data_IF_119129942649
#
_entry.id   IF_119129942649
#
_cell.length_a   1.000
_cell.length_b   1.000
_cell.length_c   1.000
_cell.angle_alpha   90.00
_cell.angle_beta   90.00
_cell.angle_gamma   90.00
#
_symmetry.space_group_name_H-M   'P 1'
#
loop_
_entity.id
_entity.type
_entity.pdbx_description
1 polymer ?
#
# COMPACT_ATOMS: atom_id res chain seq x y z
N UNK A 1 -80.84 -42.13 20.62
CA UNK A 1 -80.46 -41.81 21.67
C UNK A 1 -79.55 -41.10 22.05
N UNK A 2 -79.00 -39.98 22.28
CA UNK A 2 -77.55 -39.27 22.74
C UNK A 2 -75.85 -39.34 22.15
N UNK A 3 -75.22 -38.93 21.94
CA UNK A 3 -74.88 -37.60 22.46
C UNK A 3 -73.80 -37.01 21.43
N UNK A 4 -72.93 -36.56 21.00
CA UNK A 4 -71.55 -36.11 20.64
C UNK A 4 -71.58 -34.82 22.54
N UNK A 5 -69.99 -34.51 22.62
CA UNK A 5 -68.96 -34.21 21.75
C UNK A 5 -67.65 -34.83 22.45
N UNK A 6 -66.06 -34.56 22.15
CA UNK A 6 -65.32 -33.39 21.87
C UNK A 6 -64.19 -33.77 21.22
N UNK A 7 -63.74 -32.66 20.66
CA UNK A 7 -62.51 -32.73 19.86
C UNK A 7 -60.81 -33.24 20.81
N UNK A 8 -59.47 -33.60 19.99
CA UNK A 8 -58.86 -32.37 19.17
C UNK A 8 -58.03 -33.18 18.26
N UNK A 9 -57.30 -32.77 17.36
CA UNK A 9 -56.75 -33.22 16.13
C UNK A 9 -55.19 -33.65 16.74
N UNK A 10 -54.50 -34.63 15.83
CA UNK A 10 -52.79 -34.38 15.80
C UNK A 10 -52.77 -35.12 14.28
N UNK A 11 -52.17 -34.80 13.55
CA UNK A 11 -51.54 -35.68 11.96
C UNK A 11 -50.48 -35.72 12.23
N UNK A 12 -49.95 -37.09 12.20
CA UNK A 12 -48.17 -37.43 12.48
C UNK A 12 -47.93 -37.12 10.38
N UNK A 13 -46.48 -36.96 10.31
CA UNK A 13 -46.24 -36.83 9.19
C UNK A 13 -44.61 -37.63 9.04
N UNK A 14 -44.97 -38.95 7.84
CA UNK A 14 -44.35 -39.59 7.43
C UNK A 14 -42.93 -39.71 7.31
N UNK A 15 -42.05 -39.89 7.89
CA UNK A 15 -40.23 -39.90 7.10
C UNK A 15 -40.29 -39.76 5.98
N UNK A 16 -39.49 -39.58 5.25
CA UNK A 16 -38.10 -39.50 3.62
C UNK A 16 -37.18 -39.30 4.09
N UNK A 17 -36.22 -40.14 3.65
CA UNK A 17 -34.63 -39.86 3.66
C UNK A 17 -34.11 -39.04 2.77
N UNK A 18 -33.32 -38.33 3.13
CA UNK A 18 -32.51 -37.44 2.70
C UNK A 18 -30.64 -37.97 1.93
N UNK A 19 -30.13 -38.12 1.01
CA UNK A 19 -29.17 -38.74 0.56
C UNK A 19 -28.62 -37.48 -0.02
N UNK A 20 -27.40 -37.74 0.59
CA UNK A 20 -25.86 -36.57 0.38
C UNK A 20 -24.97 -36.74 -0.63
N UNK A 21 -25.02 -35.73 -1.36
CA UNK A 21 -24.01 -35.30 -2.64
C UNK A 21 -23.61 -34.03 -2.41
N UNK A 22 -21.72 -33.80 -2.19
CA UNK A 22 -21.35 -32.72 -2.32
C UNK A 22 -20.64 -32.36 -3.57
N UNK A 23 -21.62 -31.37 -4.18
CA UNK A 23 -21.20 -30.15 -5.15
C UNK A 23 -22.04 -29.78 -5.93
N UNK A 24 -21.92 -27.87 -5.86
CA UNK A 24 -23.04 -26.97 -6.25
C UNK A 24 -24.08 -27.00 -5.35
N UNK A 25 -24.25 -26.23 -4.37
CA UNK A 25 -25.34 -25.64 -3.55
C UNK A 25 -26.36 -25.27 -4.64
N UNK A 26 -27.70 -26.40 -5.25
CA UNK A 26 -28.96 -25.49 -5.25
C UNK A 26 -29.90 -26.48 -4.45
N UNK A 27 -30.84 -25.42 -3.82
CA UNK A 27 -31.84 -25.48 -3.57
C UNK A 27 -32.87 -25.68 -4.66
N UNK A 28 -33.49 -26.71 -4.80
CA UNK A 28 -34.84 -26.96 -5.56
C UNK A 28 -35.99 -27.46 -4.38
N UNK A 29 -36.92 -25.97 -4.57
CA UNK A 29 -38.07 -25.75 -3.86
C UNK A 29 -38.75 -25.54 -5.21
N UNK A 30 -39.96 -26.28 -5.63
CA UNK A 30 -40.38 -25.97 -6.63
C UNK A 30 -41.72 -24.80 -5.64
N UNK A 31 -42.04 -24.30 -6.61
CA UNK A 31 -43.11 -22.81 -6.69
C UNK A 31 -42.68 -21.80 -6.18
N UNK A 32 -42.07 -20.91 -6.47
CA UNK A 32 -41.90 -19.42 -6.79
C UNK A 32 -41.35 -18.93 -7.70
N UNK A 33 -41.65 -18.49 -8.78
CA UNK A 33 -41.00 -17.66 -9.62
C UNK A 33 -40.58 -16.70 -9.14
N UNK A 34 -40.84 -16.31 -8.05
CA UNK A 34 -41.16 -14.37 -7.72
C UNK A 34 -39.44 -14.53 -6.62
N UNK A 35 -39.27 -15.80 -5.97
CA UNK A 35 -38.26 -15.40 -5.00
C UNK A 35 -36.76 -16.12 -5.89
N UNK A 36 -36.86 -17.01 -6.55
CA UNK A 36 -35.55 -17.03 -7.11
C UNK A 36 -34.68 -15.88 -8.36
N UNK A 37 -35.72 -14.89 -8.73
CA UNK A 37 -35.59 -13.71 -9.02
C UNK A 37 -35.06 -12.67 -8.13
N UNK A 38 -35.13 -12.33 -7.21
CA UNK A 38 -34.75 -11.62 -5.83
C UNK A 38 -32.77 -12.42 -5.30
N UNK A 39 -33.23 -13.75 -5.80
CA UNK A 39 -31.63 -14.10 -4.82
C UNK A 39 -30.63 -13.92 -6.23
N UNK A 40 -31.03 -13.73 -7.31
CA UNK A 40 -29.91 -13.70 -8.48
C UNK A 40 -29.93 -12.28 -8.78
N UNK A 41 -30.97 -11.54 -8.05
CA UNK A 41 -30.78 -9.97 -8.06
C UNK A 41 -29.49 -9.33 -7.34
N UNK A 42 -29.85 -9.89 -5.93
CA UNK A 42 -29.04 -9.60 -4.59
C UNK A 42 -27.17 -10.25 -5.03
N UNK A 43 -27.16 -11.19 -5.98
CA UNK A 43 -25.97 -11.92 -6.09
C UNK A 43 -25.32 -11.12 -7.91
N UNK A 44 -25.70 -9.95 -7.94
CA UNK A 44 -25.15 -8.72 -8.59
C UNK A 44 -24.06 -8.31 -7.72
N UNK A 45 -22.77 -8.93 -7.96
CA UNK A 45 -21.43 -8.22 -7.39
C UNK A 45 -21.44 -7.60 -7.05
N UNK A 46 -21.16 -7.21 -5.33
CA UNK A 46 -21.24 -5.92 -4.63
C UNK A 46 -20.22 -5.62 -5.53
N UNK A 47 -20.37 -4.32 -6.06
CA UNK A 47 -19.62 -3.37 -6.99
C UNK A 47 -18.67 -3.01 -6.02
N UNK A 48 -17.43 -3.50 -6.37
CA UNK A 48 -16.14 -2.92 -5.86
C UNK A 48 -16.17 -1.21 -5.34
N UNK A 49 -16.52 -1.18 -4.84
CA UNK A 49 -17.19 0.74 -4.21
C UNK A 49 -15.76 1.53 -4.30
N UNK A 50 -14.49 0.43 -4.11
CA UNK A 50 -13.26 1.63 -4.38
C UNK A 50 -12.29 1.47 -5.88
N UNK A 51 -13.33 0.52 -6.23
CA UNK A 51 -12.76 0.71 -7.57
C UNK A 51 -12.77 2.16 -8.75
N UNK A 52 -13.49 3.04 -8.41
CA UNK A 52 -13.89 4.51 -8.89
C UNK A 52 -13.09 4.93 -8.31
N UNK A 53 -12.89 4.90 -7.01
CA UNK A 53 -11.80 5.82 -6.72
C UNK A 53 -9.93 4.92 -7.33
N UNK A 54 -9.88 4.06 -7.13
CA UNK A 54 -8.16 3.83 -7.78
C UNK A 54 -8.23 3.96 -9.33
N UNK A 55 -9.10 4.07 -10.40
CA UNK A 55 -9.40 4.60 -11.70
C UNK A 55 -9.01 5.63 -11.58
N UNK A 56 -9.83 6.77 -10.55
CA UNK A 56 -9.61 8.13 -10.54
C UNK A 56 -8.19 8.20 -10.37
N UNK A 57 -7.66 7.64 -9.05
CA UNK A 57 -6.17 7.61 -8.95
C UNK A 57 -4.82 7.40 -9.64
N UNK A 58 -5.35 6.50 -10.64
CA UNK A 58 -4.26 5.73 -11.50
C UNK A 58 -4.58 7.00 -12.90
N UNK A 59 -5.60 8.13 -13.23
CA UNK A 59 -5.44 9.06 -13.92
C UNK A 59 -4.71 10.12 -13.45
N UNK A 60 -4.98 10.72 -12.08
CA UNK A 60 -4.31 11.79 -11.27
C UNK A 60 -2.60 11.34 -11.21
N UNK A 61 -2.34 10.45 -11.17
CA UNK A 61 -0.98 10.00 -10.97
C UNK A 61 -0.25 10.15 -12.21
N UNK A 62 -0.86 10.06 -13.28
CA UNK A 62 -0.63 10.17 -15.04
C UNK A 62 -0.39 11.80 -15.10
N UNK A 63 -1.75 12.54 -14.78
CA UNK A 63 -1.39 13.24 -15.13
C UNK A 63 -0.52 14.36 -14.08
N UNK A 64 -0.26 13.88 -13.09
CA UNK A 64 0.63 14.46 -12.18
C UNK A 64 2.47 14.60 -12.36
N UNK A 65 2.66 12.95 -12.92
CA UNK A 65 3.78 12.76 -13.52
C UNK A 65 4.12 13.40 -14.30
N UNK A 66 2.91 13.90 -15.65
CA UNK A 66 3.38 14.44 -16.66
C UNK A 66 3.71 15.63 -16.24
N UNK A 67 3.37 17.11 -15.18
CA UNK A 67 3.81 17.60 -15.01
C UNK A 67 5.14 18.10 -14.18
N UNK A 68 5.78 16.29 -13.26
CA UNK A 68 6.59 16.33 -12.70
C UNK A 68 7.94 16.19 -14.17
N UNK A 69 7.39 15.06 -15.19
CA UNK A 69 8.44 15.16 -16.13
C UNK A 69 8.44 16.27 -17.02
N UNK A 70 7.72 17.16 -17.29
CA UNK A 70 7.81 18.59 -17.58
C UNK A 70 9.15 18.97 -16.82
N UNK A 71 8.79 19.50 -15.34
CA UNK A 71 9.61 20.24 -14.66
C UNK A 71 11.31 19.43 -14.55
N UNK A 72 11.35 18.29 -14.99
CA UNK A 72 12.49 17.87 -14.91
C UNK A 72 13.32 18.32 -16.11
N UNK A 73 13.28 18.96 -16.58
CA UNK A 73 13.62 19.67 -18.30
C UNK A 73 14.09 20.82 -17.15
N UNK A 74 13.55 21.57 -16.88
CA UNK A 74 13.48 23.10 -16.42
C UNK A 74 14.74 23.37 -15.18
N UNK A 75 15.16 24.68 -15.14
CA UNK A 75 15.76 25.06 -13.88
C UNK A 75 14.69 24.78 -12.73
N UNK A 76 15.21 24.52 -11.50
CA UNK A 76 14.21 24.19 -10.24
C UNK A 76 14.75 25.14 -9.06
N UNK A 77 13.86 25.67 -8.74
CA UNK A 77 13.67 26.26 -7.27
C UNK A 77 14.25 25.30 -6.26
N UNK A 78 14.43 24.96 -5.33
CA UNK A 78 15.11 24.20 -4.74
C UNK A 78 14.98 25.23 -3.18
N UNK A 79 14.11 24.63 -2.29
CA UNK A 79 14.07 25.15 -0.84
C UNK A 79 14.47 23.49 0.15
N UNK A 80 14.69 24.01 1.49
CA UNK A 80 14.67 23.37 2.42
C UNK A 80 14.24 23.13 3.61
N UNK A 81 13.91 21.87 4.17
CA UNK A 81 12.69 21.70 5.36
C UNK A 81 13.48 21.40 5.76
N UNK A 82 13.67 19.86 6.93
CA UNK A 82 13.82 20.16 8.01
C UNK A 82 15.96 19.79 8.54
N UNK A 83 16.24 19.47 7.26
CA UNK A 83 17.91 18.95 7.19
C UNK A 83 18.44 20.13 5.47
N UNK A 84 19.50 20.22 5.76
CA UNK A 84 20.65 20.40 4.37
C UNK A 84 20.01 19.34 3.22
N UNK A 85 19.80 18.12 3.35
CA UNK A 85 19.76 17.27 2.91
C UNK A 85 17.91 16.96 2.65
N UNK A 86 17.13 17.29 3.31
CA UNK A 86 15.71 17.53 3.13
C UNK A 86 15.19 18.60 2.17
N UNK A 87 14.90 18.27 0.55
CA UNK A 87 14.50 19.25 -0.03
C UNK A 87 13.29 19.39 -0.44
N UNK A 88 12.71 20.22 -0.72
CA UNK A 88 11.07 20.85 -1.61
C UNK A 88 11.32 21.85 -2.52
N UNK A 89 10.13 21.13 -3.83
CA UNK A 89 10.30 22.03 -5.01
C UNK A 89 9.25 22.64 -5.08
N UNK A 90 8.94 23.75 -5.51
CA UNK A 90 7.49 24.29 -5.99
C UNK A 90 6.77 23.25 -7.05
N UNK A 91 7.74 22.41 -7.25
CA UNK A 91 6.58 21.05 -8.34
C UNK A 91 6.08 20.09 -7.32
N UNK A 92 6.50 19.97 -5.92
CA UNK A 92 6.04 19.15 -4.79
C UNK A 92 4.64 19.75 -4.62
N UNK A 93 4.71 21.21 -4.47
CA UNK A 93 3.44 22.13 -3.59
C UNK A 93 2.37 21.72 -5.17
N UNK A 94 3.01 22.15 -5.88
CA UNK A 94 1.45 22.80 -6.94
C UNK A 94 1.34 20.78 -7.54
N UNK A 95 1.69 20.02 -7.02
CA UNK A 95 1.63 17.93 -7.38
C UNK A 95 0.66 18.25 -6.70
N UNK A 96 0.88 18.14 -4.89
CA UNK A 96 0.11 17.77 -3.98
C UNK A 96 -1.26 18.83 -4.34
N UNK A 97 -1.37 19.66 -4.55
CA UNK A 97 -2.37 20.82 -4.35
C UNK A 97 -2.87 20.54 -5.61
N UNK A 98 -2.64 19.76 -6.90
CA UNK A 98 -3.75 19.23 -7.88
C UNK A 98 -4.41 17.96 -7.68
N UNK A 99 -3.38 17.46 -7.02
CA UNK A 99 -4.20 16.03 -6.36
C UNK A 99 -5.02 16.23 -5.47
N UNK A 100 -5.09 17.07 -4.30
CA UNK A 100 -5.67 16.76 -3.36
C UNK A 100 -7.00 17.85 -3.91
N UNK A 101 -6.79 18.35 -4.43
CA UNK A 101 -7.93 19.77 -4.88
C UNK A 101 -9.12 17.94 -6.32
N UNK A 102 -8.32 18.30 -6.68
CA UNK A 102 -9.23 17.36 -7.67
C UNK A 102 -10.21 16.08 -7.39
N UNK A 103 -9.34 15.62 -6.03
CA UNK A 103 -9.67 14.67 -5.40
C UNK A 103 -10.63 14.74 -4.10
N UNK A 104 -10.44 16.01 -3.79
CA UNK A 104 -11.25 17.02 -2.59
C UNK A 104 -13.29 17.08 -3.21
N UNK A 105 -12.87 17.70 -4.73
CA UNK A 105 -14.09 18.08 -5.61
C UNK A 105 -14.87 16.82 -6.02
N UNK A 106 -14.57 15.48 -6.17
CA UNK A 106 -14.72 14.38 -6.43
C UNK A 106 -15.31 13.25 -5.16
N UNK A 107 -14.67 13.73 -4.04
CA UNK A 107 -14.88 13.21 -3.06
C UNK A 107 -14.87 13.97 -1.96
N UNK A 108 -15.29 15.05 -1.48
CA UNK A 108 -15.54 15.58 -1.04
C UNK A 108 -15.78 15.51 0.84
N UNK A 109 -16.19 14.18 1.16
CA UNK A 109 -16.17 13.64 2.37
C UNK A 109 -14.59 12.82 2.67
N UNK A 110 -14.05 12.76 2.06
CA UNK A 110 -12.62 11.65 2.21
C UNK A 110 -11.54 12.86 3.00
N UNK A 111 -10.80 12.18 3.48
CA UNK A 111 -9.69 12.62 4.74
C UNK A 111 -8.45 12.49 3.45
N UNK A 112 -7.45 13.52 3.93
CA UNK A 112 -6.13 13.35 3.40
C UNK A 112 -4.87 13.49 4.46
N UNK A 113 -4.02 12.75 3.84
CA UNK A 113 -2.12 13.35 4.41
C UNK A 113 -1.63 13.10 3.25
N UNK A 114 -1.04 14.67 2.98
CA UNK A 114 -0.15 14.74 2.25
C UNK A 114 1.02 15.37 2.99
N UNK A 115 2.68 15.26 2.40
CA UNK A 115 4.03 15.46 2.56
C UNK A 115 3.50 16.60 2.78
N UNK A 116 3.54 17.74 2.35
CA UNK A 116 3.65 19.09 2.05
C UNK A 116 2.82 19.69 2.73
N UNK A 117 1.14 19.00 2.67
CA UNK A 117 -0.16 19.52 3.77
C UNK A 117 0.72 19.35 5.38
N UNK A 118 1.48 17.73 5.77
CA UNK A 118 1.79 17.99 6.81
C UNK A 118 3.03 18.99 7.20
N UNK A 119 3.81 19.67 6.08
CA UNK A 119 4.89 20.64 6.28
C UNK A 119 4.46 21.68 6.40
N UNK A 120 3.52 22.21 5.76
CA UNK A 120 2.25 22.95 6.13
C UNK A 120 1.21 23.07 7.69
N UNK A 121 1.63 22.31 7.95
CA UNK A 121 0.91 22.06 9.61
C UNK A 121 -0.24 21.33 9.53
N UNK A 122 -0.82 21.06 8.06
CA UNK A 122 -1.79 19.91 8.76
C UNK A 122 -1.55 18.95 9.99
N UNK A 123 -2.55 17.79 10.45
CA UNK A 123 -2.20 16.95 11.08
C UNK A 123 -1.92 15.62 10.23
N UNK A 124 -0.80 14.65 10.99
CA UNK A 124 -0.63 13.72 9.95
C UNK A 124 -1.61 12.41 11.33
N UNK A 125 -2.93 12.58 10.96
CA UNK A 125 -3.74 11.87 11.65
C UNK A 125 -4.50 10.92 10.75
N UNK A 126 -4.30 9.41 11.05
CA UNK A 126 -5.36 8.34 10.62
C UNK A 126 -6.48 8.12 11.40
N UNK A 127 -7.09 8.25 10.24
CA UNK A 127 -9.01 7.50 11.13
C UNK A 127 -9.45 6.14 10.49
N UNK A 128 -10.42 6.26 10.82
CA UNK A 128 -11.46 4.96 10.31
C UNK A 128 -12.12 5.76 8.64
N UNK A 129 -12.09 7.17 8.55
CA UNK A 129 -12.49 7.32 7.28
C UNK A 129 -11.83 7.78 5.84
N UNK A 130 -12.43 7.20 4.79
CA UNK A 130 -11.87 7.24 3.49
C UNK A 130 -10.47 8.04 3.36
N UNK A 131 -9.34 7.34 3.22
CA UNK A 131 -8.12 8.60 3.54
C UNK A 131 -6.98 8.69 2.46
N UNK A 132 -6.52 9.72 1.59
CA UNK A 132 -5.83 9.87 0.70
C UNK A 132 -4.76 10.03 1.26
N UNK A 133 -3.76 8.86 1.06
CA UNK A 133 -2.23 9.27 1.60
C UNK A 133 -1.39 9.64 0.39
N UNK A 134 -1.00 10.74 0.43
CA UNK A 134 -0.28 11.40 -0.71
C UNK A 134 0.97 11.83 -0.96
N UNK A 135 2.56 11.10 -1.68
CA UNK A 135 3.43 11.69 -1.64
C UNK A 135 3.29 11.83 -3.40
N UNK A 136 3.39 13.77 -3.63
CA UNK A 136 3.50 14.24 -4.78
C UNK A 136 4.58 13.98 -5.29
N UNK A 137 5.66 13.89 -4.70
CA UNK A 137 7.09 13.23 -5.50
C UNK A 137 8.26 12.85 -4.45
N UNK A 138 7.52 11.56 -4.76
CA UNK A 138 9.25 10.43 -3.33
C UNK A 138 10.55 10.32 -4.85
N UNK A 139 11.10 10.82 -4.00
CA UNK A 139 12.81 10.85 -4.85
C UNK A 139 12.99 12.53 -4.98
N UNK A 140 12.36 13.56 -3.74
CA UNK A 140 12.67 14.89 -4.59
C UNK A 140 14.19 15.16 -4.77
N UNK A 141 14.80 14.69 -3.95
CA UNK A 141 16.36 14.78 -4.29
C UNK A 141 16.76 14.48 -5.74
N UNK A 142 16.42 13.16 -5.62
CA UNK A 142 16.11 13.00 -7.23
C UNK A 142 16.25 13.83 -8.20
N UNK A 143 15.00 13.60 -8.16
CA UNK A 143 14.35 14.83 -8.90
C UNK A 143 15.17 16.68 -8.97
N UNK A 144 15.50 17.20 -8.20
CA UNK A 144 16.41 18.15 -8.12
C UNK A 144 17.97 17.93 -9.03
N UNK A 145 18.70 16.67 -8.85
CA UNK A 145 19.58 16.18 -9.47
C UNK A 145 19.21 15.50 -11.09
N UNK A 146 18.15 15.47 -11.32
CA UNK A 146 17.68 14.72 -12.70
C UNK A 146 17.83 13.35 -12.38
N UNK A 147 18.16 12.79 -11.40
CA UNK A 147 18.68 10.93 -11.44
C UNK A 147 17.03 10.45 -12.03
N UNK A 148 17.42 9.38 -12.53
CA UNK A 148 15.73 8.80 -13.22
C UNK A 148 14.93 8.33 -12.39
N UNK A 149 15.16 8.41 -10.77
CA UNK A 149 13.92 7.61 -9.77
C UNK A 149 12.89 8.54 -9.30
N UNK A 150 11.98 8.63 -10.10
CA UNK A 150 11.42 9.77 -9.20
C UNK A 150 9.48 9.26 -9.38
N UNK A 151 8.91 9.34 -8.17
CA UNK A 151 7.57 8.26 -8.10
C UNK A 151 6.31 9.50 -7.75
N UNK A 152 5.31 9.59 -8.02
CA UNK A 152 4.02 9.64 -7.45
C UNK A 152 3.20 8.66 -6.58
N UNK A 153 3.06 9.28 -5.46
CA UNK A 153 2.15 7.90 -4.51
C UNK A 153 1.05 8.31 -3.96
N UNK A 154 0.39 7.38 -4.53
CA UNK A 154 -0.64 7.31 -3.52
C UNK A 154 -1.68 6.31 -3.57
N UNK A 155 -1.80 6.25 -1.86
CA UNK A 155 -2.77 5.05 -0.73
C UNK A 155 -3.46 5.48 -0.71
N UNK A 156 -4.86 4.58 -0.62
CA UNK A 156 -6.74 5.17 -0.36
C UNK A 156 -6.36 3.82 1.01
N UNK A 157 -6.87 4.83 2.12
CA UNK A 157 -6.87 3.80 3.25
C UNK A 157 -8.23 3.73 3.40
N UNK A 158 -8.93 2.78 4.47
CA UNK A 158 -10.42 2.74 4.98
C UNK A 158 -10.73 1.67 5.77
N UNK A 159 -10.58 2.46 7.01
CA UNK A 159 -10.73 1.49 8.54
C UNK A 159 -8.92 1.76 8.75
N UNK A 160 -8.54 2.08 8.52
CA UNK A 160 -6.64 2.14 8.64
C UNK A 160 -5.98 1.22 8.24
N UNK A 161 -6.81 0.27 7.04
CA UNK A 161 -6.31 -0.32 6.15
C UNK A 161 -5.98 -0.13 5.06
N UNK A 162 -5.32 0.00 4.74
CA UNK A 162 -4.60 -0.25 2.78
C UNK A 162 -5.76 -0.92 1.86
N UNK A 163 -6.33 -0.32 1.30
CA UNK A 163 -7.81 -0.60 0.06
C UNK A 163 -6.79 -0.57 -1.26
N UNK A 164 -6.38 0.75 -1.69
CA UNK A 164 -5.49 0.28 -2.99
C UNK A 164 -3.94 1.39 -2.90
N UNK A 165 -3.52 1.36 -3.87
CA UNK A 165 -1.83 1.90 -4.32
C UNK A 165 -1.73 1.85 -5.32
N UNK A 166 -1.83 3.02 -5.69
CA UNK A 166 -0.97 3.72 -7.06
C UNK A 166 0.21 4.48 -7.40
N UNK A 167 1.56 3.63 -7.55
CA UNK A 167 2.57 4.47 -7.44
C UNK A 167 3.40 4.51 -9.13
N UNK A 168 3.58 5.75 -9.49
CA UNK A 168 4.14 6.04 -10.78
C UNK A 168 5.14 6.59 -10.95
N UNK A 169 6.13 5.87 -11.64
CA UNK A 169 7.44 6.17 -11.47
C UNK A 169 7.40 6.92 -12.90
N UNK A 170 8.05 8.26 -13.16
CA UNK A 170 7.55 9.21 -13.59
C UNK A 170 8.54 8.83 -14.64
N UNK A 171 9.66 8.90 -14.89
CA UNK A 171 11.06 8.81 -15.68
C UNK A 171 10.68 7.49 -16.47
N UNK A 172 10.80 6.81 -16.15
CA UNK A 172 10.37 5.21 -16.83
C UNK A 172 9.06 5.00 -17.13
N UNK A 173 8.00 5.80 -16.72
CA UNK A 173 6.82 5.66 -17.48
C UNK A 173 5.95 4.02 -16.95
N UNK A 174 6.32 3.99 -15.68
CA UNK A 174 5.68 2.61 -15.15
C UNK A 174 4.87 3.36 -13.86
N UNK A 175 3.95 2.54 -14.10
CA UNK A 175 2.23 2.92 -13.60
C UNK A 175 2.34 1.06 -13.05
N UNK A 176 2.68 1.20 -11.62
CA UNK A 176 2.45 0.35 -10.44
C UNK A 176 0.97 0.37 -9.95
N UNK A 177 0.27 -0.57 -9.74
CA UNK A 177 -0.84 -0.45 -9.43
C UNK A 177 -1.32 -1.88 -8.74
N UNK A 178 -1.95 -1.84 -7.33
CA UNK A 178 -2.79 -3.03 -6.82
C UNK A 178 -3.74 -2.33 -5.81
N UNK A 179 -4.87 -3.71 -5.98
CA UNK A 179 -6.45 -3.15 -4.98
C UNK A 179 -6.15 -4.89 -4.35
N UNK A 180 -6.81 -4.56 -2.69
CA UNK A 180 -6.55 -5.64 -2.13
C UNK A 180 -7.68 -6.71 -2.61
N UNK A 181 -6.74 -7.92 -2.89
CA UNK A 181 -7.63 -9.40 -3.63
C UNK A 181 -7.67 -9.29 -5.14
N UNK A 182 -6.67 -8.69 -6.06
CA UNK A 182 -7.19 -8.54 -6.91
C UNK A 182 -5.58 -8.60 -8.08
N UNK A 183 -4.72 -8.43 -6.89
CA UNK A 183 -3.49 -8.54 -7.29
C UNK A 183 -2.93 -7.29 -7.51
N UNK A 184 -1.26 -7.32 -8.19
CA UNK A 184 -0.51 -5.67 -8.36
C UNK A 184 -0.11 -6.24 -9.70
N UNK A 185 0.30 -5.07 -10.12
CA UNK A 185 0.37 -4.83 -11.87
C UNK A 185 1.68 -3.38 -11.95
N UNK A 186 2.46 -3.69 -12.92
CA UNK A 186 3.11 -2.91 -13.46
C UNK A 186 2.59 -2.71 -14.94
N UNK A 187 2.23 -1.17 -15.42
CA UNK A 187 1.55 -1.44 -17.16
C UNK A 187 0.71 -2.31 -17.23
N UNK A 188 -0.16 -2.65 -16.51
CA UNK A 188 -1.34 -3.77 -16.88
C UNK A 188 -1.11 -5.25 -17.27
N UNK A 189 1.12 -5.91 -16.67
CA UNK A 189 1.45 -6.81 -16.39
C UNK A 189 1.51 -7.26 -14.61
N UNK A 190 1.09 -8.68 -14.30
CA UNK A 190 0.76 -9.31 -13.08
C UNK A 190 2.43 -8.97 -12.73
N UNK A 191 2.36 -8.45 -10.95
CA UNK A 191 3.81 -8.72 -10.10
C UNK A 191 3.55 -10.04 -9.51
N UNK A 192 4.93 -10.54 -9.59
CA UNK A 192 5.22 -11.46 -8.89
C UNK A 192 6.68 -11.40 -7.40
N UNK A 193 6.48 -11.31 -6.40
CA UNK A 193 7.44 -11.50 -5.69
C UNK A 193 8.54 -12.67 -6.21
N UNK A 194 9.82 -12.18 -5.59
CA UNK A 194 11.01 -13.10 -6.02
C UNK A 194 10.42 -14.80 -5.05
N UNK A 195 11.65 -15.72 -5.13
CA UNK A 195 11.03 -17.16 -4.27
C UNK A 195 12.30 -17.22 -2.95
N UNK A 196 12.85 -16.11 -3.14
CA UNK A 196 13.75 -16.52 -2.70
C UNK A 196 14.34 -16.39 -0.71
N UNK A 197 14.20 -17.74 -0.11
CA UNK A 197 13.99 -17.68 1.45
C UNK A 197 15.58 -17.61 2.22
N UNK A 198 16.48 -17.70 1.49
CA UNK A 198 18.06 -17.89 1.71
C UNK A 198 18.28 -16.48 2.09
N UNK A 199 18.45 -15.87 3.53
CA UNK A 199 19.13 -14.54 3.12
C UNK A 199 20.79 -14.65 2.66
N UNK A 200 21.55 -15.95 2.42
CA UNK A 200 22.95 -15.11 2.14
C UNK A 200 23.02 -15.15 0.30
N UNK A 201 21.58 -14.97 -0.43
CA UNK A 201 21.43 -15.04 -1.81
C UNK A 201 20.70 -14.06 -2.39
N UNK A 202 20.36 -13.07 -0.92
CA UNK A 202 19.50 -12.38 -1.44
C UNK A 202 19.85 -10.81 -1.43
N UNK A 203 19.40 -10.31 -2.57
CA UNK A 203 19.78 -8.38 -2.80
C UNK A 203 18.56 -7.95 -2.39
N UNK A 204 19.40 -6.98 -1.02
CA UNK A 204 18.56 -5.50 -0.25
C UNK A 204 18.67 -4.44 -1.17
N UNK A 205 17.25 -3.72 -0.53
CA UNK A 205 17.32 -2.42 -0.72
C UNK A 205 17.41 -1.31 0.61
N UNK A 206 17.54 -0.29 0.39
CA UNK A 206 17.24 0.65 1.53
C UNK A 206 17.85 2.18 1.57
N UNK A 207 17.44 3.20 1.84
CA UNK A 207 18.20 4.33 1.97
C UNK A 207 19.06 4.72 2.88
N UNK A 208 19.88 6.12 2.75
CA UNK A 208 20.60 6.37 3.80
C UNK A 208 19.90 7.30 4.81
N UNK A 209 18.86 7.70 4.17
CA UNK A 209 17.93 8.83 5.23
C UNK A 209 18.20 9.70 4.87
N UNK A 210 17.62 10.99 5.48
CA UNK A 210 17.72 12.50 5.44
C UNK A 210 18.45 12.71 6.60
N UNK A 211 18.50 12.13 7.58
CA UNK A 211 19.39 12.82 9.15
C UNK A 211 20.90 12.64 8.39
N UNK A 212 21.81 13.53 9.17
CA UNK A 212 22.94 13.81 9.41
C UNK A 212 23.35 13.83 10.56
N UNK A 213 22.50 13.54 11.91
CA UNK A 213 23.05 13.49 12.81
C UNK A 213 24.11 12.45 12.95
N UNK A 214 25.62 12.45 13.36
CA UNK A 214 26.46 11.33 13.26
C UNK A 214 26.30 10.21 14.04
N UNK A 215 25.22 10.29 15.47
CA UNK A 215 24.84 9.03 15.89
C UNK A 215 23.62 8.06 14.92
N UNK A 216 23.06 9.16 14.21
CA UNK A 216 21.82 7.84 13.62
C UNK A 216 22.54 7.47 12.26
N UNK A 217 23.43 7.61 11.56
CA UNK A 217 24.31 7.69 10.43
C UNK A 217 25.46 6.43 10.87
N UNK A 218 26.03 6.44 11.94
CA UNK A 218 26.32 5.39 12.14
C UNK A 218 25.83 4.34 12.64
N UNK A 219 24.13 4.30 13.57
CA UNK A 219 23.25 3.29 13.15
C UNK A 219 23.04 2.67 11.96
N UNK A 220 22.71 3.60 10.93
CA UNK A 220 22.55 3.48 9.28
C UNK A 220 23.05 2.60 8.99
N UNK A 221 24.76 2.77 8.75
CA UNK A 221 25.77 1.96 8.32
C UNK A 221 25.97 1.17 9.16
N UNK A 222 25.80 0.70 10.45
CA UNK A 222 25.94 -0.45 10.87
C UNK A 222 25.21 -1.20 11.02
N UNK A 223 24.29 -1.04 10.88
CA UNK A 223 22.91 -2.16 10.09
C UNK A 223 22.88 -2.67 8.98
N UNK A 224 23.47 -1.62 8.16
CA UNK A 224 23.66 -2.25 6.37
C UNK A 224 25.13 -2.93 6.62
N UNK A 225 25.86 -2.67 7.52
CA UNK A 225 27.20 -3.72 7.70
C UNK A 225 26.95 -5.12 8.21
N UNK A 226 25.90 -5.00 9.33
CA UNK A 226 25.73 -6.43 9.51
C UNK A 226 24.77 -6.86 8.70
N UNK A 227 23.72 -6.70 8.33
CA UNK A 227 23.23 -7.50 6.99
C UNK A 227 24.42 -7.67 5.61
N UNK A 228 24.95 -6.87 5.08
CA UNK A 228 26.09 -7.10 4.41
C UNK A 228 27.24 -8.09 4.48
N UNK A 229 27.50 -8.04 6.11
CA UNK A 229 28.61 -9.58 6.33
C UNK A 229 27.51 -10.83 6.74
N UNK A 230 26.48 -11.14 6.59
CA UNK A 230 25.57 -12.41 6.39
C UNK A 230 26.14 -13.00 4.80
N UNK A 231 27.16 -12.77 4.56
CA UNK A 231 27.34 -12.05 3.08
C UNK A 231 25.77 -12.49 2.23
N UNK A 232 24.83 -11.24 2.23
CA UNK A 232 24.05 -11.18 1.03
C UNK A 232 24.60 -10.38 -0.19
N UNK A 233 23.96 -11.06 -1.25
CA UNK A 233 24.58 -10.46 -2.53
C UNK A 233 24.77 -9.29 -2.81
N UNK A 234 24.32 -8.20 -2.36
CA UNK A 234 24.16 -6.99 -2.08
C UNK A 234 23.18 -6.12 -1.53
N UNK A 235 23.50 -4.64 -2.17
CA UNK A 235 22.61 -3.69 -1.14
C UNK A 235 22.63 -2.80 -2.68
N UNK A 236 20.93 -2.06 -2.82
CA UNK A 236 20.79 -1.26 -4.04
C UNK A 236 20.61 -0.36 -3.36
N UNK A 237 20.33 1.32 -4.11
CA UNK A 237 19.64 2.39 -3.38
C UNK A 237 19.68 3.24 -4.79
N UNK A 238 18.17 3.87 -4.75
CA UNK A 238 17.71 4.11 -5.64
C UNK A 238 16.98 5.31 -5.51
N UNK A 239 17.05 5.86 -4.34
CA UNK A 239 16.55 7.34 -3.97
C UNK A 239 14.97 8.00 -3.23
N UNK A 240 14.51 6.47 -3.47
CA UNK A 240 12.89 6.88 -3.45
C UNK A 240 12.40 5.80 -2.95
N UNK A 241 11.68 5.61 -1.72
CA UNK A 241 10.83 4.68 -0.78
C UNK A 241 10.13 3.49 -1.86
N UNK A 242 9.01 4.25 -2.45
CA UNK A 242 8.06 3.82 -3.41
C UNK A 242 8.59 2.58 -4.49
N UNK A 243 9.53 3.47 -5.27
CA UNK A 243 10.30 2.52 -6.15
C UNK A 243 11.34 1.83 -5.74
N UNK A 244 11.52 1.57 -4.63
CA UNK A 244 12.38 0.48 -3.79
C UNK A 244 11.47 -0.40 -3.41
N UNK A 245 10.29 -0.33 -2.77
CA UNK A 245 8.92 -1.44 -2.66
C UNK A 245 8.29 -1.98 -3.81
N UNK A 246 8.47 -1.19 -4.81
CA UNK A 246 8.04 -1.75 -6.37
C UNK A 246 9.39 -2.63 -7.01
N UNK A 247 10.27 -2.46 -7.05
CA UNK A 247 11.67 -3.37 -7.39
C UNK A 247 11.31 -4.58 -6.38
N UNK A 248 11.12 -4.54 -5.03
CA UNK A 248 10.79 -5.73 -4.05
C UNK A 248 9.17 -6.59 -5.07
N UNK A 249 8.15 -6.10 -5.50
CA UNK A 249 7.07 -6.26 -5.79
C UNK A 249 7.19 -6.98 -7.28
N UNK A 250 8.32 -6.44 -7.35
CA UNK A 250 8.22 -6.68 -9.24
C UNK A 250 9.63 -8.39 -9.47
N UNK A 251 9.75 -8.51 -8.34
CA UNK A 251 11.11 -9.62 -8.15
C UNK A 251 12.03 -9.34 -8.39
N UNK A 252 12.67 -8.30 -8.25
CA UNK A 252 14.00 -7.24 -9.25
C UNK A 252 14.96 -7.31 -7.54
N UNK A 253 14.08 -7.25 -6.57
CA UNK A 253 15.03 -7.20 -5.38
C UNK A 253 13.71 -8.21 -4.68
N UNK A 254 15.03 -8.54 -3.45
CA UNK A 254 14.18 -9.74 -2.41
C UNK A 254 13.71 -8.93 -1.09
N UNK A 255 14.51 -7.69 -0.47
CA UNK A 255 13.64 -7.01 0.40
C UNK A 255 14.11 -5.80 0.55
N UNK A 256 13.09 -4.93 1.08
CA UNK A 256 13.39 -3.36 1.61
C UNK A 256 13.30 -3.25 3.03
N UNK A 257 13.87 -2.49 3.26
CA UNK A 257 14.37 -2.31 4.89
C UNK A 257 14.71 -0.57 4.83
N UNK A 258 13.60 0.41 5.91
CA UNK A 258 14.10 1.45 6.45
C UNK A 258 13.82 2.01 7.89
N UNK A 259 14.62 2.91 7.99
CA UNK A 259 13.64 3.49 9.22
C UNK A 259 13.65 5.04 9.20
N UNK A 260 13.02 5.93 9.43
CA UNK A 260 12.96 7.18 8.65
C UNK A 260 11.95 7.43 7.69
N UNK A 261 11.32 6.81 6.92
CA UNK A 261 10.22 6.90 6.02
C UNK A 261 9.03 7.50 6.84
N UNK A 262 7.89 8.16 6.51
CA UNK A 262 6.58 8.54 6.75
C UNK A 262 5.84 7.81 6.07
N UNK A 263 4.10 7.58 6.41
CA UNK A 263 2.73 6.89 6.22
C UNK A 263 2.86 7.33 4.44
N UNK A 264 3.12 8.19 3.78
CA UNK A 264 3.14 8.70 2.06
C UNK A 264 3.85 8.04 1.48
N UNK A 265 5.33 7.69 1.78
CA UNK A 265 6.67 7.16 1.13
C UNK A 265 6.11 5.75 0.95
N UNK A 266 5.20 5.19 1.98
CA UNK A 266 5.03 3.41 2.00
C UNK A 266 3.64 3.19 1.52
N UNK A 267 2.07 4.23 1.66
CA UNK A 267 1.09 3.48 2.04
C UNK A 267 0.77 3.22 0.09
N UNK A 268 1.03 3.65 -0.84
CA UNK A 268 1.09 3.60 -2.06
C UNK A 268 1.69 2.03 -2.11
N UNK A 269 2.76 2.10 -2.30
CA UNK A 269 3.77 0.71 -2.45
C UNK A 269 3.49 -0.51 -1.51
N UNK A 270 3.11 -0.08 -0.42
CA UNK A 270 2.63 -1.69 1.01
C UNK A 270 1.91 -2.69 0.23
N UNK A 271 0.85 -1.86 -0.33
CA UNK A 271 -0.29 -3.06 -0.96
C UNK A 271 0.43 -3.63 -2.21
N UNK A 272 1.04 -2.66 -2.97
CA UNK A 272 1.65 -3.35 -4.40
C UNK A 272 2.59 -4.83 -3.96
N UNK A 273 3.49 -4.44 -2.73
CA UNK A 273 4.32 -5.45 -2.64
C UNK A 273 3.08 -6.81 -1.79
N UNK A 274 2.53 -6.55 -1.24
CA UNK A 274 1.24 -7.69 -0.56
C UNK A 274 0.62 -8.67 -1.59
N UNK A 275 -0.04 -7.80 -2.93
CA UNK A 275 -0.67 -8.38 -3.39
C UNK A 275 0.47 -8.87 -4.66
N UNK A 276 1.52 -8.72 -4.51
CA UNK A 276 2.06 -9.18 -5.04
C UNK A 276 2.82 -10.59 -4.71
N UNK A 277 2.03 -10.70 -3.54
CA UNK A 277 3.04 -11.94 -2.45
C UNK A 277 3.87 -11.62 -1.41
N UNK A 278 4.14 -10.82 -1.45
CA UNK A 278 4.81 -10.25 -0.21
C UNK A 278 4.14 -10.16 0.81
N UNK A 279 5.35 -9.44 2.09
CA UNK A 279 4.67 -9.20 3.16
C UNK A 279 5.53 -8.07 3.68
N UNK A 280 4.78 -6.85 4.72
CA UNK A 280 4.71 -5.91 5.69
C UNK A 280 5.21 -6.10 6.75
N UNK A 281 6.89 -5.56 7.42
CA UNK A 281 6.69 -5.68 9.11
C UNK A 281 7.28 -4.75 9.65
N UNK A 282 7.52 -4.67 11.01
CA UNK A 282 8.36 -3.98 11.61
C UNK A 282 9.39 -4.37 11.48
N UNK A 283 10.23 -2.99 12.15
CA UNK A 283 11.80 -3.94 11.97
C UNK A 283 12.43 -4.56 13.35
N UNK A 284 10.76 -4.60 14.22
CA UNK A 284 10.84 -5.40 15.32
C UNK A 284 10.88 -6.77 15.18
N UNK A 285 10.12 -7.44 14.16
CA UNK A 285 9.35 -8.65 13.59
C UNK A 285 8.39 -8.30 14.15
N UNK A 286 7.39 -7.50 14.38
CA UNK A 286 6.17 -7.47 14.93
C UNK A 286 5.50 -6.76 13.46
N UNK A 287 3.93 -6.82 13.66
CA UNK A 287 3.14 -6.67 12.44
C UNK A 287 3.74 -4.82 12.36
N UNK A 288 3.45 -5.11 11.06
CA UNK A 288 3.66 -3.34 10.28
C UNK A 288 2.53 -2.39 11.15
N UNK A 289 3.08 -1.29 10.87
CA UNK A 289 2.26 -0.06 10.97
C UNK A 289 2.52 0.88 10.79
N UNK A 290 1.73 1.82 10.02
CA UNK A 290 1.85 2.68 8.78
C UNK A 290 2.61 3.57 9.15
N UNK A 291 2.16 4.21 10.24
CA UNK A 291 2.38 5.45 11.36
C UNK A 291 3.77 5.28 11.76
N UNK A 292 4.48 4.32 11.89
CA UNK A 292 5.55 4.14 13.01
C UNK A 292 6.87 4.41 12.50
N UNK A 293 7.36 5.04 11.43
CA UNK A 293 8.58 5.15 10.62
C UNK A 293 9.77 3.94 10.14
N UNK A 294 8.83 2.92 10.07
CA UNK A 294 9.71 1.78 9.82
C UNK A 294 9.10 0.70 9.20
N UNK A 295 10.32 0.08 8.62
CA UNK A 295 9.77 -0.75 7.39
C UNK A 295 9.92 -1.71 6.65
N UNK A 296 10.21 -3.23 6.94
CA UNK A 296 10.48 -4.41 6.36
C UNK A 296 9.13 -4.70 5.12
N UNK A 297 9.42 -4.31 3.92
CA UNK A 297 8.74 -4.84 2.68
C UNK A 297 9.74 -5.90 1.95
N UNK A 298 9.25 -7.39 2.26
CA UNK A 298 9.96 -8.72 1.44
C UNK A 298 8.99 -9.44 0.91
N UNK A 299 9.56 -10.13 0.13
CA UNK A 299 9.16 -11.37 -0.69
C UNK A 299 8.65 -12.28 0.15
N UNK A 300 9.19 -12.53 0.98
CA UNK A 300 8.82 -13.59 2.29
C UNK A 300 8.91 -13.21 3.62
N UNK A 301 8.11 -14.07 4.48
CA UNK A 301 8.30 -13.76 6.12
C UNK A 301 9.67 -14.26 6.36
N UNK A 302 10.47 -15.51 6.19
CA UNK A 302 11.62 -15.64 6.09
C UNK A 302 12.61 -14.81 5.96
N UNK A 303 12.91 -14.07 5.35
CA UNK A 303 13.79 -13.25 4.65
C UNK A 303 13.19 -11.94 5.31
N UNK A 304 12.11 -11.20 5.86
CA UNK A 304 11.94 -10.45 6.35
C UNK A 304 12.10 -10.33 8.38
N UNK A 305 12.07 -11.32 8.91
CA UNK A 305 12.31 -12.11 10.43
C UNK A 305 14.03 -12.05 10.22
N UNK A 306 14.77 -12.60 9.29
CA UNK A 306 16.21 -12.40 9.29
C UNK A 306 16.83 -11.16 8.89
N UNK A 307 16.11 -9.90 8.56
CA UNK A 307 16.05 -8.73 8.36
C UNK A 307 16.04 -8.61 9.70
N UNK A 308 14.89 -8.60 10.49
CA UNK A 308 14.60 -7.73 11.57
C UNK A 308 15.49 -8.25 12.92
N UNK A 309 16.35 -9.50 12.72
CA UNK A 309 17.09 -9.73 13.52
C UNK A 309 18.29 -8.99 13.68
N UNK A 310 18.70 -8.27 12.63
CA UNK A 310 19.69 -8.05 12.53
C UNK A 310 20.25 -6.13 12.73
N UNK A 311 18.85 -5.54 12.66
CA UNK A 311 18.40 -4.29 12.71
C UNK A 311 18.38 -3.87 14.16
N UNK A 312 18.98 -2.52 14.25
CA UNK A 312 19.01 -1.73 15.42
C UNK A 312 18.00 -0.63 14.98
N UNK A 313 17.46 -0.47 16.12
CA UNK A 313 16.73 0.36 16.07
C UNK A 313 16.75 2.23 16.38
N UNK A 314 16.33 2.99 15.34
CA UNK A 314 16.39 3.99 15.68
C UNK A 314 15.84 4.81 16.49
N UNK A 315 15.50 5.72 17.33
CA UNK A 315 14.84 6.52 18.13
C UNK A 315 13.95 7.63 17.14
N UNK A 316 12.90 7.30 16.60
CA UNK A 316 12.39 8.01 15.55
C UNK A 316 10.75 8.94 16.29
N UNK A 317 10.30 10.24 15.85
CA UNK A 317 8.98 10.45 16.04
C UNK A 317 8.22 9.98 15.36
N UNK A 318 6.82 9.53 15.88
CA UNK A 318 6.16 8.92 15.07
C UNK A 318 5.44 9.54 13.95
N UNK A 319 4.23 9.54 13.09
CA UNK A 319 3.70 9.84 12.22
C UNK A 319 2.52 10.80 12.78
N UNK A 320 1.92 9.68 14.01
CA UNK A 320 0.77 10.46 14.62
C UNK A 320 1.71 11.04 16.31
N UNK A 321 2.50 11.45 16.14
CA UNK A 321 2.80 11.81 17.51
C UNK A 321 3.34 13.74 17.50
N UNK A 322 2.34 14.46 18.39
CA UNK A 322 3.39 15.82 17.87
C UNK A 322 4.35 16.20 18.62
#
# INVERSE_FOLDING_TARGET
MGQRPSLISSYALSQRKVLWLPLQGMLLLENCNYFVLICVKYFQKMADPWQECMDYGVTLARQAGKVVCEALKDEKNVMLKSSPADLVTVTDQKVEQMLISSIKEKYPSHSFIGEESVAAGEKCILTDNPTWIIDPIDGTTNFVHRFPFVAVSIGFVVNKKIEFGVVYSCVEDKMYTARKGKGAFCNGQKLQVSKQEDITKSLLVTELGSSRTPETVKIILSNMERLFCIPIHGIRTVGTAAVNMCLVATGGADAYYEMGIHCWDVAGAGIIVTEAGGVLMDVTGGPFDLMSRRVIAANSRAVAERIAKEIQVIPLQRDDED
#
